data_IF_309515773049
#
_entry.id   IF_309515773049
#
_cell.length_a   1.000
_cell.length_b   1.000
_cell.length_c   1.000
_cell.angle_alpha   90.00
_cell.angle_beta   90.00
_cell.angle_gamma   90.00
#
_symmetry.space_group_name_H-M   'P 1'
#
loop_
_entity.id
_entity.type
_entity.pdbx_description
1 polymer ?
#
# COMPACT_ATOMS: atom_id res chain seq x y z
N UNK A 1 11.03 23.56 0.16
CA UNK A 1 9.47 23.31 -0.45
C UNK A 1 9.39 22.17 -0.95
N UNK A 2 8.80 21.03 -1.15
CA UNK A 2 9.03 19.70 -1.55
C UNK A 2 8.22 19.59 -3.18
N UNK A 3 7.61 20.58 -3.75
CA UNK A 3 6.80 20.66 -4.56
C UNK A 3 7.01 22.53 -5.34
N UNK A 4 6.59 22.67 -6.71
CA UNK A 4 6.92 23.03 -7.54
C UNK A 4 5.78 24.50 -7.14
N UNK A 5 6.78 26.01 -6.91
CA UNK A 5 5.62 26.90 -6.59
C UNK A 5 4.77 27.72 -7.83
N UNK A 6 4.24 26.39 -8.41
CA UNK A 6 3.19 27.51 -9.54
C UNK A 6 1.59 27.60 -9.76
N UNK A 7 1.10 28.22 -10.75
CA UNK A 7 -0.47 28.89 -10.68
C UNK A 7 -0.87 27.13 -11.41
N UNK A 8 -1.72 26.40 -11.03
CA UNK A 8 -2.10 24.68 -11.55
C UNK A 8 -3.22 25.07 -12.71
N UNK A 9 -3.35 24.51 -13.61
CA UNK A 9 -4.51 24.53 -14.29
C UNK A 9 -5.29 23.23 -14.66
N UNK A 10 -4.22 22.21 -14.57
CA UNK A 10 -4.47 21.45 -15.30
C UNK A 10 -5.61 20.22 -13.92
N UNK A 11 -6.56 19.93 -14.61
CA UNK A 11 -7.92 19.25 -13.73
C UNK A 11 -7.60 17.54 -14.19
N UNK A 12 -6.89 17.47 -15.57
CA UNK A 12 -6.83 15.92 -15.56
C UNK A 12 -6.55 14.94 -14.54
N UNK A 13 -7.12 13.88 -14.81
CA UNK A 13 -6.88 12.35 -13.98
C UNK A 13 -5.51 11.89 -13.90
N UNK A 14 -5.27 11.07 -12.62
CA UNK A 14 -3.45 10.46 -13.24
C UNK A 14 -3.65 9.62 -14.17
N UNK A 15 -2.53 9.77 -15.15
CA UNK A 15 -1.94 8.87 -16.24
C UNK A 15 -1.41 7.85 -15.73
N UNK A 16 -2.07 6.15 -16.44
CA UNK A 16 -1.07 5.14 -16.11
C UNK A 16 0.52 5.26 -15.69
N UNK A 17 0.69 5.36 -16.77
CA UNK A 17 2.67 5.80 -16.54
C UNK A 17 2.95 6.52 -15.84
N UNK A 18 2.25 7.75 -15.00
CA UNK A 18 2.64 8.82 -14.46
C UNK A 18 3.01 8.74 -12.78
N UNK A 19 3.98 9.07 -12.76
CA UNK A 19 4.50 8.71 -11.32
C UNK A 19 3.66 10.19 -10.15
N UNK A 20 3.43 9.53 -9.17
CA UNK A 20 2.14 9.91 -8.23
C UNK A 20 2.98 11.62 -7.74
N UNK A 21 4.22 11.46 -7.65
CA UNK A 21 4.67 12.60 -7.89
C UNK A 21 4.48 13.67 -8.71
N UNK A 22 4.82 13.54 -9.66
CA UNK A 22 4.12 14.31 -10.97
C UNK A 22 3.06 15.14 -10.83
N UNK A 23 1.88 13.29 -10.82
CA UNK A 23 0.66 14.06 -10.69
C UNK A 23 0.33 14.92 -9.68
N UNK A 24 0.76 14.60 -8.37
CA UNK A 24 0.40 15.26 -6.89
C UNK A 24 1.01 16.70 -7.66
N UNK A 25 2.32 17.17 -8.15
CA UNK A 25 2.48 18.68 -8.76
C UNK A 25 2.42 19.21 -9.77
N UNK A 26 1.13 18.26 -10.64
CA UNK A 26 0.42 19.20 -12.06
C UNK A 26 -0.77 19.37 -11.40
N UNK A 27 -1.37 18.49 -10.65
CA UNK A 27 -2.60 18.33 -10.83
C UNK A 27 -3.22 19.82 -9.49
N UNK A 28 -4.21 20.22 -10.75
CA UNK A 28 -4.87 21.77 -10.01
C UNK A 28 -6.32 21.34 -9.02
N UNK A 29 -7.19 19.74 -9.09
CA UNK A 29 -7.89 19.40 -8.09
C UNK A 29 -7.94 19.96 -7.01
N UNK A 30 -9.22 19.95 -6.38
CA UNK A 30 -9.25 20.24 -4.68
C UNK A 30 -8.57 19.26 -3.88
N UNK A 31 -9.33 17.94 -4.43
CA UNK A 31 -8.46 17.51 -3.36
C UNK A 31 -7.31 17.15 -2.98
N UNK A 32 -6.52 17.02 -4.68
CA UNK A 32 -4.56 17.13 -4.58
C UNK A 32 -4.29 18.12 -4.03
N UNK A 33 -4.94 19.32 -4.17
CA UNK A 33 -4.33 20.19 -3.52
C UNK A 33 -4.07 20.14 -1.86
N UNK A 34 -5.12 19.89 -1.58
CA UNK A 34 -4.93 19.37 0.38
C UNK A 34 -3.93 18.58 0.45
N UNK A 35 -3.71 17.60 -0.33
CA UNK A 35 -2.24 16.48 -0.31
C UNK A 35 -1.48 17.40 -0.32
N UNK A 36 -1.51 18.02 -1.32
CA UNK A 36 -0.19 19.14 -1.53
C UNK A 36 0.34 19.71 -0.68
N UNK A 37 -0.74 20.30 0.22
CA UNK A 37 -0.37 21.39 1.19
C UNK A 37 0.14 20.32 2.25
N UNK A 38 -0.57 19.69 3.09
CA UNK A 38 0.00 18.27 4.06
C UNK A 38 1.05 18.07 3.84
N UNK A 39 1.54 17.49 2.73
CA UNK A 39 3.20 16.85 2.11
C UNK A 39 4.33 17.50 2.70
N UNK A 40 3.59 19.43 2.06
CA UNK A 40 4.78 20.42 2.69
C UNK A 40 4.78 21.08 4.06
N UNK A 41 3.50 20.90 4.70
CA UNK A 41 4.00 21.02 6.20
C UNK A 41 4.13 19.72 6.60
N UNK A 42 4.62 18.47 6.32
CA UNK A 42 5.16 17.61 7.06
C UNK A 42 6.59 17.98 6.29
N UNK A 43 7.25 17.95 5.52
CA UNK A 43 8.34 18.62 4.74
C UNK A 43 9.14 19.50 5.81
N UNK A 44 8.15 20.85 5.86
CA UNK A 44 8.83 21.68 6.47
C UNK A 44 9.06 21.39 7.75
N UNK A 45 8.45 19.94 8.78
CA UNK A 45 9.34 19.75 10.11
C UNK A 45 10.09 18.93 9.88
N UNK A 46 9.96 17.84 8.63
CA UNK A 46 10.99 16.84 8.32
C UNK A 46 13.05 17.63 8.08
N UNK A 47 13.61 16.90 8.81
CA UNK A 47 15.09 17.71 9.05
C UNK A 47 15.85 17.55 8.04
N UNK A 48 16.27 18.60 7.62
CA UNK A 48 17.36 18.98 6.65
C UNK A 48 18.50 17.98 6.08
N UNK A 49 18.80 17.53 6.71
CA UNK A 49 19.93 16.15 6.72
C UNK A 49 19.16 15.59 5.92
N UNK A 50 18.27 14.69 5.76
CA UNK A 50 17.19 14.11 5.08
C UNK A 50 16.69 14.45 4.11
N UNK A 51 16.59 15.69 3.89
CA UNK A 51 15.82 16.05 2.57
C UNK A 51 16.01 15.54 1.11
N UNK A 52 17.40 15.73 1.39
CA UNK A 52 17.86 15.60 -0.20
C UNK A 52 17.24 14.21 -0.92
N UNK A 53 17.68 13.02 0.15
CA UNK A 53 17.58 11.74 -0.56
C UNK A 53 16.02 11.48 -0.05
N UNK A 54 15.52 11.91 0.84
CA UNK A 54 13.92 11.85 0.78
C UNK A 54 13.13 12.29 -0.62
N UNK A 55 14.05 13.33 -0.96
CA UNK A 55 13.20 14.44 -2.11
C UNK A 55 13.44 13.20 -3.75
N UNK A 56 15.02 12.84 -3.78
CA UNK A 56 14.77 11.93 -4.61
C UNK A 56 14.40 10.41 -4.52
N UNK A 57 14.10 9.91 -3.34
CA UNK A 57 13.11 8.83 -3.15
C UNK A 57 11.58 9.26 -4.15
N UNK A 58 11.49 10.18 -3.38
CA UNK A 58 9.85 10.81 -4.17
C UNK A 58 9.66 11.03 -5.49
N UNK A 59 10.82 11.38 -6.08
CA UNK A 59 10.67 12.20 -7.39
C UNK A 59 11.13 11.11 -8.54
N UNK A 60 11.85 10.13 -8.07
CA UNK A 60 12.97 9.15 -8.77
C UNK A 60 11.40 8.17 -10.17
N UNK A 61 10.30 8.21 -9.71
CA UNK A 61 8.98 7.64 -10.42
C UNK A 61 8.70 6.37 -10.38
N UNK A 62 9.76 5.40 -9.22
CA UNK A 62 9.31 4.22 -8.92
C UNK A 62 7.78 4.57 -7.59
N UNK A 63 6.90 3.87 -7.86
CA UNK A 63 5.78 4.03 -6.67
C UNK A 63 6.39 3.23 -5.43
N UNK A 64 7.22 2.19 -5.59
CA UNK A 64 7.83 1.55 -3.95
C UNK A 64 8.62 2.59 -3.45
N UNK A 65 9.40 3.90 -4.25
CA UNK A 65 10.48 4.24 -3.39
C UNK A 65 9.33 5.92 -3.03
N UNK A 66 8.39 6.05 -3.75
CA UNK A 66 7.38 7.06 -3.21
C UNK A 66 6.45 6.72 -2.06
N UNK A 67 5.73 5.42 -2.75
CA UNK A 67 4.86 4.61 -1.14
C UNK A 67 6.13 4.89 0.51
N UNK A 68 7.25 4.36 0.00
CA UNK A 68 8.05 4.35 1.15
C UNK A 68 8.42 5.63 1.52
N UNK A 69 8.59 7.04 0.50
CA UNK A 69 9.36 8.25 1.20
C UNK A 69 7.92 8.29 1.88
N UNK A 70 6.80 8.58 1.59
CA UNK A 70 5.66 9.07 1.61
C UNK A 70 5.32 8.22 3.68
N UNK A 71 5.72 7.10 3.78
CA UNK A 71 5.56 6.31 4.66
C UNK A 71 6.64 6.88 6.06
N UNK A 72 7.54 7.33 5.30
CA UNK A 72 8.73 7.59 6.41
C UNK A 72 8.47 9.29 6.99
N UNK A 73 7.72 9.84 5.59
CA UNK A 73 7.92 11.26 6.61
C UNK A 73 6.45 11.62 7.50
N UNK A 74 5.42 10.71 7.07
CA UNK A 74 4.30 10.53 7.72
C UNK A 74 4.32 10.19 8.95
N UNK A 75 5.36 9.05 9.19
CA UNK A 75 5.70 8.50 10.51
C UNK A 75 6.09 9.32 11.44
N UNK A 76 7.24 10.12 10.80
CA UNK A 76 7.74 11.20 11.19
C UNK A 76 7.17 12.41 11.93
N UNK A 77 6.32 13.04 11.41
CA UNK A 77 5.19 13.79 11.55
C UNK A 77 4.43 13.69 12.53
N UNK A 78 3.63 12.40 12.61
CA UNK A 78 2.40 11.75 13.65
C UNK A 78 3.57 11.50 14.93
N UNK A 79 4.90 11.26 15.14
CA UNK A 79 5.64 10.99 15.73
C UNK A 79 5.78 12.46 16.87
N UNK A 80 6.35 13.61 15.61
CA UNK A 80 6.23 15.07 16.27
C UNK A 80 5.22 15.34 17.05
N UNK A 81 4.01 15.33 16.47
CA UNK A 81 2.65 15.41 16.94
C UNK A 81 1.72 15.14 18.33
N UNK A 82 2.57 13.66 18.25
CA UNK A 82 2.43 13.55 19.55
C UNK A 82 3.22 13.53 20.68
N UNK A 83 3.87 14.60 20.54
CA UNK A 83 4.87 15.29 21.29
C UNK A 83 6.27 14.48 21.62
N UNK A 84 6.95 13.50 20.65
CA UNK A 84 7.95 13.03 21.14
C UNK A 84 8.98 13.67 20.15
N UNK A 85 10.20 13.51 20.23
CA UNK A 85 11.71 14.29 19.28
C UNK A 85 12.39 12.92 18.48
N UNK A 86 12.39 12.94 17.47
CA UNK A 86 12.86 12.25 16.07
C UNK A 86 13.86 12.41 15.78
N UNK A 87 14.87 11.43 15.95
CA UNK A 87 16.72 11.98 14.89
C UNK A 87 16.38 10.35 14.24
N UNK A 88 16.80 10.95 12.65
CA UNK A 88 17.22 10.26 11.38
C UNK A 88 18.60 9.39 11.58
N UNK A 89 18.29 8.68 11.48
CA UNK A 89 19.27 7.13 11.10
C UNK A 89 20.68 7.32 12.03
N UNK A 90 20.22 7.22 13.47
CA UNK A 90 21.14 6.98 14.63
C UNK A 90 22.23 5.99 14.48
N UNK A 91 23.20 6.58 14.77
CA UNK A 91 24.04 5.62 14.65
C UNK A 91 24.06 4.55 15.90
N UNK A 92 24.21 3.39 16.25
CA UNK A 92 24.30 2.19 16.55
C UNK A 92 25.51 2.00 17.89
N UNK A 93 25.27 2.02 19.20
CA UNK A 93 26.13 1.50 20.22
C UNK A 93 26.99 0.08 19.53
N UNK A 94 26.69 -0.86 18.67
CA UNK A 94 27.35 -1.72 18.62
C UNK A 94 28.24 -1.48 17.34
N UNK A 95 28.29 -0.23 16.69
CA UNK A 95 29.13 0.00 15.63
C UNK A 95 28.57 -0.37 14.13
N UNK A 96 27.46 -0.88 14.07
CA UNK A 96 26.29 -1.63 12.72
C UNK A 96 26.75 -0.29 11.82
N UNK A 97 27.51 -0.98 10.65
CA UNK A 97 27.00 0.16 9.49
C UNK A 97 25.62 1.00 9.11
N UNK A 98 24.71 -0.27 9.35
CA UNK A 98 23.66 -0.34 9.44
C UNK A 98 22.72 0.70 10.55
N UNK A 99 21.34 1.34 10.23
CA UNK A 99 21.06 2.16 10.79
C UNK A 99 19.54 2.03 10.90
N UNK A 100 18.65 2.50 11.67
CA UNK A 100 17.54 2.13 11.59
C UNK A 100 16.95 3.60 11.47
N UNK A 101 15.67 3.59 10.55
CA UNK A 101 14.97 5.26 10.29
C UNK A 101 15.55 6.06 11.24
N UNK A 102 14.51 5.60 12.56
CA UNK A 102 14.65 6.60 13.28
C UNK A 102 15.01 5.82 14.68
N UNK A 103 15.55 7.34 15.74
CA UNK A 103 15.50 6.82 16.95
C UNK A 103 14.17 8.17 17.26
N UNK A 104 13.37 7.38 18.27
CA UNK A 104 12.21 7.95 18.51
C UNK A 104 12.80 8.35 20.31
N UNK A 105 12.38 9.33 20.67
CA UNK A 105 12.45 10.07 22.17
C UNK A 105 11.20 10.52 22.50
N UNK A 106 10.44 9.34 23.77
CA UNK A 106 9.81 10.07 23.92
C UNK A 106 10.11 10.46 25.43
N UNK A 107 11.14 9.98 26.06
CA UNK A 107 11.00 11.46 27.59
C UNK A 107 13.13 11.56 27.74
N UNK A 108 13.18 11.78 28.40
CA UNK A 108 14.94 12.22 28.42
C UNK A 108 15.37 10.83 28.91
N UNK A 109 14.66 9.57 29.34
CA UNK A 109 15.17 8.30 29.64
C UNK A 109 14.67 7.32 28.95
N UNK A 110 13.49 7.20 28.14
CA UNK A 110 12.58 6.72 27.54
C UNK A 110 12.72 6.74 25.89
N UNK A 111 13.26 5.50 25.21
CA UNK A 111 13.65 5.73 23.76
C UNK A 111 13.51 4.39 22.87
N UNK A 112 13.57 4.48 21.97
CA UNK A 112 13.51 3.07 21.39
C UNK A 112 13.84 3.19 19.36
N UNK A 113 14.11 2.45 18.93
CA UNK A 113 14.69 2.73 17.34
C UNK A 113 13.06 2.19 16.29
N UNK A 114 13.20 3.19 15.58
CA UNK A 114 11.64 2.65 14.53
C UNK A 114 12.28 2.17 13.72
N UNK A 115 12.01 0.76 12.44
CA UNK A 115 12.62 1.31 11.17
C UNK A 115 10.86 1.04 10.56
N UNK A 116 11.37 1.33 9.28
CA UNK A 116 9.38 1.37 8.66
C UNK A 116 10.27 1.09 7.23
N UNK A 117 9.06 0.09 6.54
CA UNK A 117 9.08 -0.60 5.59
C UNK A 117 7.74 -0.79 4.88
N UNK A 118 7.74 -1.09 3.64
CA UNK A 118 6.39 -1.18 2.60
C UNK A 118 6.54 -2.23 2.08
N UNK A 119 5.70 -3.21 1.94
CA UNK A 119 5.90 -4.51 1.13
C UNK A 119 4.14 -4.22 0.62
N UNK A 120 4.16 -4.83 -0.21
CA UNK A 120 3.04 -5.88 -1.06
C UNK A 120 2.60 -6.83 -1.29
N UNK A 121 1.63 -7.75 -1.13
CA UNK A 121 1.08 -9.00 -2.36
C UNK A 121 1.82 -9.25 -3.95
N UNK A 122 2.52 -7.67 -3.89
CA UNK A 122 3.15 -8.20 -5.58
C UNK A 122 4.23 -7.77 -5.81
N UNK A 123 5.28 -7.61 -4.48
CA UNK A 123 6.49 -7.64 -4.62
C UNK A 123 7.70 -8.41 -5.76
N UNK A 124 6.66 -9.43 -6.34
CA UNK A 124 7.82 -9.84 -7.25
C UNK A 124 7.75 -9.65 -9.04
N UNK A 125 6.79 -8.51 -9.05
CA UNK A 125 6.12 -7.89 -10.44
C UNK A 125 7.48 -7.49 -11.17
N UNK A 126 7.36 -7.53 -12.25
CA UNK A 126 8.40 -7.05 -13.02
C UNK A 126 8.47 -5.25 -13.47
N UNK A 127 8.85 -4.56 -13.23
CA UNK A 127 8.91 -3.06 -13.12
C UNK A 127 8.97 -2.76 -14.37
N UNK A 128 10.01 -3.76 -15.31
CA UNK A 128 9.74 -3.06 -16.50
C UNK A 128 8.42 -3.39 -17.50
N UNK A 129 8.10 -4.40 -17.18
CA UNK A 129 6.37 -5.15 -17.66
C UNK A 129 5.22 -4.14 -17.38
N UNK A 130 5.15 -4.13 -15.73
CA UNK A 130 4.34 -2.37 -15.42
C UNK A 130 4.46 -1.52 -16.34
N UNK A 131 5.85 -0.90 -16.63
CA UNK A 131 5.88 0.55 -17.04
C UNK A 131 5.44 0.01 -18.97
N UNK A 132 5.43 -0.89 -19.58
CA UNK A 132 5.38 -1.23 -20.86
C UNK A 132 3.88 -1.35 -21.17
N UNK A 133 3.36 -2.11 -19.81
CA UNK A 133 1.57 -1.97 -19.99
C UNK A 133 0.98 -0.85 -19.40
N UNK A 134 1.52 0.06 -18.63
CA UNK A 134 0.91 1.54 -18.36
C UNK A 134 1.18 2.46 -19.23
N UNK A 135 2.34 2.06 -20.11
CA UNK A 135 2.55 3.05 -21.59
C UNK A 135 1.22 2.60 -22.58
N UNK A 136 0.79 1.55 -22.80
CA UNK A 136 0.27 1.05 -23.40
C UNK A 136 -1.48 1.45 -23.51
N UNK A 137 -1.81 1.42 -22.13
CA UNK A 137 -3.23 2.18 -21.64
C UNK A 137 -3.35 3.31 -21.57
N UNK A 138 -2.54 4.35 -21.65
CA UNK A 138 -2.48 5.43 -21.45
C UNK A 138 -2.62 6.05 -22.82
N UNK A 139 -2.27 5.83 -23.81
CA UNK A 139 -2.24 5.53 -25.52
C UNK A 139 -3.48 5.01 -25.80
N UNK A 140 -4.25 4.13 -25.13
CA UNK A 140 -5.92 3.65 -25.06
C UNK A 140 -6.42 4.53 -24.51
N UNK A 141 -5.80 5.47 -23.29
CA UNK A 141 -7.14 6.01 -22.85
C UNK A 141 -6.96 7.40 -23.31
N UNK A 142 -6.51 7.84 -24.18
CA UNK A 142 -6.36 8.94 -24.86
C UNK A 142 -6.88 8.85 -26.30
N UNK A 143 -7.24 8.10 -26.96
CA UNK A 143 -8.44 7.39 -27.35
C UNK A 143 -10.17 7.95 -27.24
N UNK A 144 -10.81 7.85 -27.84
CA UNK A 144 -12.28 8.28 -27.44
C UNK A 144 -13.37 7.58 -28.44
N UNK A 145 -14.28 7.28 -28.00
CA UNK A 145 -15.32 7.02 -28.53
C UNK A 145 -16.70 7.64 -28.13
N UNK A 146 -17.47 8.04 -29.28
CA UNK A 146 -18.68 8.89 -29.04
C UNK A 146 -19.95 7.90 -28.32
N UNK A 147 -20.14 6.53 -28.41
CA UNK A 147 -21.11 6.37 -27.75
C UNK A 147 -21.06 4.87 -26.61
N UNK A 148 -19.29 4.53 -26.30
CA UNK A 148 -18.58 3.47 -25.93
C UNK A 148 -17.92 3.91 -24.88
N UNK A 149 -17.35 3.54 -23.70
CA UNK A 149 -16.27 3.26 -22.91
C UNK A 149 -15.83 1.68 -22.61
N UNK A 150 -14.36 1.78 -22.00
CA UNK A 150 -14.43 0.31 -22.22
C UNK A 150 -14.15 0.25 -20.91
N UNK A 151 -13.98 -1.40 -20.41
CA UNK A 151 -13.89 -1.88 -19.44
C UNK A 151 -12.60 -2.76 -19.64
N UNK A 152 -11.47 -2.37 -19.21
CA UNK A 152 -10.16 -3.30 -19.47
C UNK A 152 -9.51 -4.20 -18.05
N UNK A 153 -9.75 -5.61 -18.50
CA UNK A 153 -8.84 -6.52 -17.66
C UNK A 153 -7.87 -7.14 -18.16
N UNK A 154 -6.34 -7.58 -17.39
CA UNK A 154 -5.15 -7.79 -17.76
C UNK A 154 -4.35 -8.79 -17.37
N UNK A 155 -4.05 -9.58 -18.15
CA UNK A 155 -3.10 -10.90 -17.22
C UNK A 155 -1.54 -11.07 -18.34
N UNK A 156 -0.94 -11.73 -17.32
CA UNK A 156 0.75 -11.55 -17.58
C UNK A 156 1.12 -10.41 -18.05
N UNK A 157 2.48 -10.68 -18.64
CA UNK A 157 3.75 -9.50 -18.26
C UNK A 157 4.09 -9.47 -19.85
N UNK A 158 4.00 -8.43 -20.49
CA UNK A 158 4.98 -8.77 -22.01
C UNK A 158 6.31 -8.43 -21.38
N UNK A 159 7.38 -8.72 -22.29
CA UNK A 159 8.68 -8.86 -22.49
C UNK A 159 9.22 -7.91 -23.42
N UNK A 160 8.71 -7.70 -24.32
CA UNK A 160 8.92 -6.12 -25.18
C UNK A 160 7.65 -4.88 -25.15
N UNK A 161 7.93 -4.26 -25.50
CA UNK A 161 7.24 -3.05 -25.91
C UNK A 161 6.11 -3.46 -26.55
N UNK A 162 4.78 -3.56 -26.21
CA UNK A 162 3.25 -3.86 -27.12
C UNK A 162 3.25 -2.13 -27.80
N UNK A 163 2.39 -2.59 -29.25
CA UNK A 163 2.25 -1.47 -29.97
C UNK A 163 0.60 -0.85 -29.36
N UNK A 164 0.81 0.09 -28.31
CA UNK A 164 -0.23 1.15 -27.71
C UNK A 164 -1.73 1.81 -29.22
N UNK A 165 -0.79 2.06 -30.29
CA UNK A 165 -1.34 2.36 -31.66
C UNK A 165 -2.20 1.78 -32.30
N UNK A 166 -1.83 0.68 -32.04
CA UNK A 166 -2.26 -0.79 -32.99
C UNK A 166 -3.50 -0.90 -31.71
N UNK A 167 -3.58 -1.51 -30.72
CA UNK A 167 -4.63 -1.73 -30.08
C UNK A 167 -5.85 -0.30 -29.84
N UNK A 168 -5.07 0.69 -29.46
CA UNK A 168 -6.04 1.99 -29.75
C UNK A 168 -7.11 2.16 -31.04
N UNK A 169 -6.77 1.60 -32.07
CA UNK A 169 -6.87 1.55 -33.76
C UNK A 169 -7.94 0.23 -33.97
N UNK A 170 -7.35 -0.71 -33.69
CA UNK A 170 -8.21 -2.11 -33.27
C UNK A 170 -9.48 -1.87 -32.61
N UNK A 171 -9.04 -0.99 -31.00
CA UNK A 171 -10.52 -1.02 -30.01
C UNK A 171 -11.71 -0.13 -30.39
N UNK A 172 -11.29 0.96 -30.82
CA UNK A 172 -11.96 1.89 -32.10
C UNK A 172 -12.98 1.55 -32.68
N UNK A 173 -12.09 0.89 -34.21
CA UNK A 173 -12.85 -0.04 -34.92
C UNK A 173 -13.92 -0.90 -34.95
N UNK A 174 -13.61 -1.68 -33.61
CA UNK A 174 -14.23 -2.62 -32.99
C UNK A 174 -15.38 -1.95 -32.48
N UNK A 175 -15.40 -0.89 -31.72
CA UNK A 175 -16.47 -0.27 -31.12
C UNK A 175 -17.41 0.56 -32.10
N UNK A 176 -16.85 0.98 -33.21
CA UNK A 176 -17.64 1.75 -34.22
C UNK A 176 -18.87 0.34 -34.96
N UNK A 177 -18.09 -0.96 -34.95
CA UNK A 177 -18.82 -2.19 -35.20
C UNK A 177 -20.39 -2.25 -34.45
N UNK A 178 -20.30 -1.97 -33.43
CA UNK A 178 -21.38 -2.03 -32.17
C UNK A 178 -22.27 -0.89 -32.23
N UNK A 179 -23.32 -1.36 -32.02
CA UNK A 179 -25.06 -0.52 -31.64
C UNK A 179 -24.99 -0.42 -30.20
N UNK A 180 -24.83 0.78 -29.79
CA UNK A 180 -24.63 0.97 -28.04
C UNK A 180 -26.18 1.15 -28.07
N UNK A 181 -27.46 0.94 -28.54
CA UNK A 181 -28.60 0.69 -28.00
C UNK A 181 -28.87 -0.40 -28.16
N UNK A 182 -28.68 -1.44 -28.89
CA UNK A 182 -28.52 -3.10 -28.54
C UNK A 182 -28.22 -3.75 -27.69
N UNK A 183 -26.44 -3.04 -27.66
CA UNK A 183 -25.61 -3.44 -26.47
C UNK A 183 -26.24 -3.37 -25.25
N UNK A 184 -27.08 -2.17 -24.98
CA UNK A 184 -27.64 -1.64 -23.58
C UNK A 184 -29.06 -2.46 -23.31
N UNK A 185 -29.48 -2.71 -24.43
CA UNK A 185 -30.42 -3.47 -24.22
C UNK A 185 -30.35 -5.24 -24.00
N UNK A 186 -29.33 -6.19 -24.46
CA UNK A 186 -29.14 -7.24 -24.94
C UNK A 186 -28.20 -7.76 -23.24
N UNK A 187 -27.43 -6.40 -22.85
CA UNK A 187 -26.78 -6.74 -21.61
C UNK A 187 -27.44 -6.94 -20.38
N UNK A 188 -28.84 -6.29 -20.65
CA UNK A 188 -29.94 -6.32 -19.18
C UNK A 188 -29.49 -6.05 -18.50
N UNK A 189 -28.30 -4.72 -18.30
CA UNK A 189 -27.60 -4.10 -17.24
C UNK A 189 -26.55 -5.19 -16.39
N UNK A 190 -25.70 -5.95 -17.03
CA UNK A 190 -25.02 -7.25 -16.68
C UNK A 190 -23.59 -6.82 -17.05
N UNK A 191 -22.74 -6.43 -16.40
CA UNK A 191 -21.32 -5.83 -17.37
C UNK A 191 -20.75 -7.36 -17.69
N UNK A 192 -20.91 -9.38 -17.84
CA UNK A 192 -20.67 -10.11 -17.84
C UNK A 192 -21.27 -10.49 -19.06
N UNK A 193 -22.17 -9.33 -19.64
CA UNK A 193 -23.37 -10.17 -21.05
C UNK A 193 -23.08 -8.81 -21.71
N UNK A 194 -21.79 -8.10 -21.65
CA UNK A 194 -21.13 -7.12 -22.24
C UNK A 194 -20.41 -7.70 -23.58
N UNK A 195 -20.42 -6.68 -25.00
CA UNK A 195 -19.61 -8.19 -26.07
C UNK A 195 -17.98 -7.30 -25.95
N UNK A 196 -17.29 -8.36 -25.91
CA UNK A 196 -16.25 -8.84 -25.47
C UNK A 196 -14.83 -8.43 -26.86
N UNK A 197 -13.85 -7.84 -26.24
CA UNK A 197 -12.74 -7.94 -27.54
C UNK A 197 -11.14 -8.30 -26.69
N UNK A 198 -10.92 -9.57 -27.46
CA UNK A 198 -9.52 -9.90 -26.78
C UNK A 198 -8.43 -9.63 -27.75
N UNK A 199 -7.78 -9.05 -27.15
CA UNK A 199 -5.97 -8.77 -27.73
C UNK A 199 -4.84 -9.30 -27.12
N UNK A 200 -3.87 -9.21 -28.00
CA UNK A 200 -2.70 -10.45 -27.22
C UNK A 200 -1.70 -9.71 -27.45
N UNK A 201 -0.51 -9.99 -27.06
CA UNK A 201 0.78 -9.62 -27.15
C UNK A 201 1.95 -10.02 -26.33
N UNK A 202 3.05 -11.24 -26.77
CA UNK A 202 3.42 -12.25 -26.18
C UNK A 202 2.21 -13.09 -24.98
N UNK A 203 2.67 -13.15 -23.45
CA UNK A 203 2.22 -13.61 -22.27
C UNK A 203 0.80 -12.68 -21.60
N UNK A 204 1.03 -11.10 -22.72
CA UNK A 204 0.22 -10.41 -21.88
C UNK A 204 -1.41 -10.24 -22.49
N UNK A 205 -2.16 -10.62 -22.21
CA UNK A 205 -3.53 -10.84 -22.54
C UNK A 205 -4.69 -9.38 -22.37
N UNK A 206 -5.09 -8.84 -23.17
CA UNK A 206 -6.26 -7.45 -22.76
C UNK A 206 -7.43 -8.33 -22.83
N UNK A 207 -8.04 -7.97 -22.04
CA UNK A 207 -9.86 -8.33 -22.30
C UNK A 207 -10.87 -6.90 -22.09
N UNK A 208 -11.03 -6.71 -23.68
CA UNK A 208 -12.22 -5.34 -23.23
C UNK A 208 -13.44 -5.68 -23.18
N UNK A 209 -14.06 -4.96 -22.66
CA UNK A 209 -15.70 -5.13 -22.46
C UNK A 209 -16.27 -3.04 -23.34
N UNK A 210 -17.29 -3.63 -23.64
CA UNK A 210 -18.03 -2.43 -24.53
C UNK A 210 -18.89 -1.74 -23.48
N UNK A 211 -19.02 -1.49 -23.03
CA UNK A 211 -19.97 -0.51 -22.20
C UNK A 211 -20.45 0.83 -22.66
N UNK A 212 -21.93 0.89 -23.28
CA UNK A 212 -22.50 1.54 -23.47
C UNK A 212 -22.70 2.89 -22.94
N UNK A 213 -22.32 4.33 -23.05
CA UNK A 213 -22.80 5.27 -22.76
C UNK A 213 -24.57 5.27 -23.07
N UNK A 214 -24.73 6.10 -22.03
CA UNK A 214 -26.20 6.43 -21.65
C UNK A 214 -26.45 7.96 -22.62
N UNK A 215 -27.81 7.53 -23.31
CA UNK A 215 -28.09 9.20 -24.50
C UNK A 215 -27.88 10.54 -24.25
N UNK A 216 -27.59 10.81 -22.92
CA UNK A 216 -27.12 12.15 -22.64
C UNK A 216 -25.86 11.77 -22.24
N UNK A 217 -25.08 11.09 -22.27
CA UNK A 217 -23.81 11.31 -22.20
C UNK A 217 -22.74 10.61 -23.65
N UNK A 218 -23.77 10.69 -24.86
CA UNK A 218 -22.89 10.07 -25.74
C UNK A 218 -22.45 11.63 -26.56
N UNK A 219 -21.56 11.82 -27.28
CA UNK A 219 -21.37 12.41 -28.66
C UNK A 219 -20.06 13.37 -27.48
N UNK A 220 -20.00 13.03 -26.69
CA UNK A 220 -19.28 14.01 -25.52
C UNK A 220 -17.24 13.29 -25.42
N UNK A 221 -16.50 14.55 -25.73
CA UNK A 221 -14.87 13.86 -25.70
C UNK A 221 -14.43 13.77 -24.27
N UNK A 222 -14.28 12.07 -24.25
CA UNK A 222 -13.61 11.47 -22.85
C UNK A 222 -12.93 10.71 -23.00
N UNK A 223 -12.47 10.11 -22.24
CA UNK A 223 -11.00 9.32 -22.26
C UNK A 223 -11.80 7.87 -21.92
N UNK A 224 -11.17 6.97 -23.18
CA UNK A 224 -11.47 5.55 -23.44
C UNK A 224 -11.79 4.36 -22.37
N UNK A 225 -10.98 4.45 -21.41
CA UNK A 225 -10.83 3.60 -20.47
C UNK A 225 -12.29 3.83 -19.09
N UNK A 226 -13.23 3.30 -19.13
CA UNK A 226 -14.17 3.37 -18.12
C UNK A 226 -13.70 2.98 -16.85
N UNK A 227 -13.73 1.30 -16.29
CA UNK A 227 -13.42 1.01 -15.31
C UNK A 227 -12.04 -0.17 -15.94
N UNK A 228 -10.99 -0.20 -14.84
CA UNK A 228 -9.69 -0.79 -15.28
C UNK A 228 -9.92 -2.02 -14.00
N UNK A 229 -9.70 -3.74 -13.90
CA UNK A 229 -9.45 -4.13 -13.17
C UNK A 229 -7.93 -5.27 -13.88
N UNK A 230 -7.19 -4.96 -13.07
CA UNK A 230 -5.99 -6.10 -12.99
C UNK A 230 -6.05 -7.35 -12.04
N UNK A 231 -6.17 -8.26 -12.84
CA UNK A 231 -6.05 -9.66 -11.80
C UNK A 231 -6.29 -10.70 -12.49
N UNK A 232 -5.74 -12.03 -12.56
CA UNK A 232 -6.43 -13.07 -12.66
C UNK A 232 -6.98 -13.33 -10.54
N UNK A 233 -7.91 -14.07 -10.82
CA UNK A 233 -8.22 -14.74 -9.66
C UNK A 233 -7.31 -15.20 -9.18
N UNK A 234 -6.18 -14.53 -7.81
CA UNK A 234 -5.36 -14.92 -6.99
C UNK A 234 -6.05 -15.27 -5.65
N UNK A 235 -5.26 -16.76 -4.92
CA UNK A 235 -5.23 -16.63 -3.44
C UNK A 235 -4.09 -15.08 -3.09
N UNK A 236 -4.45 -14.29 -2.12
CA UNK A 236 -4.02 -13.12 -1.79
C UNK A 236 -3.14 -13.34 -0.65
N UNK A 237 -2.22 -13.18 -0.24
CA UNK A 237 -1.11 -13.62 0.69
C UNK A 237 -1.02 -12.43 1.69
N UNK A 238 -1.76 -11.80 2.53
CA UNK A 238 -1.46 -10.46 3.02
C UNK A 238 -0.57 -10.90 4.49
N UNK A 239 -0.34 -12.03 4.94
CA UNK A 239 0.22 -12.39 6.22
C UNK A 239 1.98 -12.52 5.81
N UNK A 240 2.04 -13.44 4.83
CA UNK A 240 3.73 -13.44 4.59
C UNK A 240 4.51 -12.55 4.62
N UNK A 241 4.31 -11.54 3.59
CA UNK A 241 5.00 -10.23 3.16
C UNK A 241 5.04 -9.32 4.65
N UNK A 242 4.33 -9.90 5.54
CA UNK A 242 4.05 -8.68 6.93
C UNK A 242 5.15 -9.88 7.83
N UNK A 243 5.17 -11.18 7.86
CA UNK A 243 6.13 -11.91 8.50
C UNK A 243 7.54 -11.59 8.18
N UNK A 244 7.56 -11.70 6.56
CA UNK A 244 9.04 -12.01 6.39
C UNK A 244 9.59 -10.78 6.24
N UNK A 245 9.02 -9.03 6.33
CA UNK A 245 9.51 -7.87 6.73
C UNK A 245 9.75 -7.83 8.10
N UNK A 246 9.30 -8.61 8.70
CA UNK A 246 9.48 -8.49 10.38
C UNK A 246 10.61 -9.36 10.70
N UNK A 247 10.87 -10.22 9.63
CA UNK A 247 12.02 -11.24 10.37
C UNK A 247 13.22 -10.50 9.42
N UNK A 248 13.27 -9.85 8.69
CA UNK A 248 14.48 -9.07 8.11
C UNK A 248 14.60 -7.99 8.38
N UNK A 249 13.86 -7.37 9.17
CA UNK A 249 14.51 -6.01 9.67
C UNK A 249 15.06 -6.71 11.01
N UNK A 250 14.10 -7.25 12.22
CA UNK A 250 14.59 -7.38 13.43
C UNK A 250 16.08 -7.96 13.42
N UNK A 251 16.14 -8.69 11.94
CA UNK A 251 18.18 -9.50 11.97
C UNK A 251 18.80 -8.08 11.57
N UNK A 252 18.85 -7.19 11.05
CA UNK A 252 19.16 -6.15 10.19
C UNK A 252 20.47 -5.43 11.04
N UNK A 253 20.15 -5.04 12.52
CA UNK A 253 21.14 -4.09 13.21
C UNK A 253 21.86 -4.79 14.15
N UNK A 254 21.96 -6.28 14.39
CA UNK A 254 22.44 -7.10 15.60
C UNK A 254 21.98 -6.95 16.57
N UNK A 255 22.88 -6.85 18.23
CA UNK A 255 21.98 -6.75 19.15
C UNK A 255 21.84 -4.75 19.91
N UNK A 256 20.79 -4.64 19.95
CA UNK A 256 20.11 -3.17 20.32
C UNK A 256 20.08 -3.02 21.84
N UNK A 257 20.68 -1.91 22.10
CA UNK A 257 20.79 -1.39 23.45
C UNK A 257 19.33 -0.78 23.99
N UNK A 258 18.43 -0.72 23.02
CA UNK A 258 17.01 -0.01 23.06
C UNK A 258 15.82 -0.92 22.41
N UNK A 259 14.87 -0.87 22.93
CA UNK A 259 13.56 -1.62 22.13
C UNK A 259 13.68 -1.09 20.25
N UNK A 260 13.11 -2.05 19.76
CA UNK A 260 13.00 -2.03 18.15
C UNK A 260 11.62 -2.29 17.91
N UNK A 261 11.00 -0.96 17.02
CA UNK A 261 9.69 -0.96 16.45
C UNK A 261 9.88 -1.57 15.06
N UNK A 262 9.34 -2.10 14.43
CA UNK A 262 9.35 -2.16 13.09
C UNK A 262 7.87 -1.88 12.77
N UNK A 263 7.89 -1.12 11.86
CA UNK A 263 6.54 -0.73 11.14
C UNK A 263 6.85 -0.90 9.57
N UNK A 264 5.31 -1.69 9.59
CA UNK A 264 5.24 -2.26 8.65
C UNK A 264 4.07 -1.78 7.78
N UNK A 265 4.10 -1.29 6.36
CA UNK A 265 2.73 -0.98 6.07
C UNK A 265 2.40 -1.89 4.18
N UNK A 266 1.67 -2.44 4.44
CA UNK A 266 1.00 -2.98 3.10
C UNK A 266 0.30 -2.94 2.52
N UNK A 267 0.57 -2.74 1.28
CA UNK A 267 -0.14 -1.89 0.25
C UNK A 267 -0.99 -3.20 -0.23
N UNK A 268 -2.08 -3.65 0.01
CA UNK A 268 -3.07 -4.48 -0.44
C UNK A 268 -4.78 -3.84 0.00
N UNK A 269 -5.28 -3.90 -0.46
CA UNK A 269 -7.26 -3.65 0.07
C UNK A 269 -8.05 -4.89 0.51
N UNK A 270 -6.76 -6.37 1.34
CA UNK A 270 -7.62 -7.64 1.66
C UNK A 270 -7.11 -7.84 3.12
N UNK A 271 -5.89 -6.33 3.42
CA UNK A 271 -5.28 -7.09 4.52
C UNK A 271 -6.75 -7.16 5.95
N UNK A 272 -7.00 -8.18 6.56
CA UNK A 272 -7.43 -7.79 7.82
C UNK A 272 -6.78 -8.34 9.03
N UNK A 273 -7.23 -8.43 10.21
CA UNK A 273 -7.14 -8.68 11.80
C UNK A 273 -6.43 -10.23 11.80
N UNK A 274 -7.10 -11.01 11.11
CA UNK A 274 -6.89 -12.59 10.80
C UNK A 274 -5.32 -13.07 10.32
N UNK A 275 -5.03 -11.87 8.85
CA UNK A 275 -3.70 -12.17 8.88
C UNK A 275 -2.68 -11.40 9.61
N UNK A 276 -2.86 -10.17 10.14
CA UNK A 276 -1.90 -9.38 11.36
C UNK A 276 -1.39 -10.53 12.22
N UNK A 277 -2.24 -10.98 12.63
CA UNK A 277 -2.10 -12.20 13.74
C UNK A 277 -1.55 -13.58 13.00
N UNK A 278 -2.00 -13.83 11.85
CA UNK A 278 -1.31 -14.78 11.44
C UNK A 278 0.58 -14.53 11.26
N UNK A 279 0.58 -13.24 10.60
CA UNK A 279 2.33 -12.70 10.30
C UNK A 279 3.08 -12.92 11.45
N UNK A 280 2.48 -12.68 13.06
CA UNK A 280 2.96 -12.46 13.87
C UNK A 280 3.33 -13.83 14.81
N UNK A 281 2.13 -14.33 15.32
CA UNK A 281 1.77 -15.57 15.76
C UNK A 281 1.75 -16.78 15.62
N UNK A 282 1.76 -16.63 13.82
CA UNK A 282 1.58 -18.09 13.32
C UNK A 282 0.25 -18.44 12.70
N UNK A 283 -0.24 -18.52 11.96
CA UNK A 283 -1.46 -19.16 11.32
C UNK A 283 -2.09 -20.69 12.16
N UNK A 284 -3.38 -19.52 12.46
CA UNK A 284 -4.67 -20.67 13.11
C UNK A 284 -4.32 -21.97 12.45
N UNK A 285 -4.82 -22.96 13.21
CA UNK A 285 -4.53 -24.26 12.84
C UNK A 285 -5.92 -25.03 13.72
N UNK A 286 -6.68 -26.04 13.88
CA UNK A 286 -7.51 -26.76 13.95
C UNK A 286 -7.25 -28.28 14.54
N UNK A 287 -6.98 -28.88 15.76
CA UNK A 287 -6.68 -30.10 16.05
C UNK A 287 -7.40 -30.82 16.14
N UNK A 288 -7.63 -31.97 15.70
CA UNK A 288 -8.58 -32.92 15.90
C UNK A 288 -8.08 -34.12 16.43
N UNK A 289 -9.00 -35.15 16.97
CA UNK A 289 -8.69 -35.94 17.76
C UNK A 289 -9.85 -36.69 17.05
N UNK A 290 -9.22 -37.97 16.27
CA UNK A 290 -9.97 -38.79 15.49
C UNK A 290 -10.55 -40.18 16.36
N UNK A 291 -9.70 -40.31 17.39
CA UNK A 291 -10.36 -41.51 18.09
C UNK A 291 -11.99 -40.98 19.00
N UNK A 292 -12.33 -40.08 19.07
CA UNK A 292 -12.82 -39.58 20.01
C UNK A 292 -14.44 -39.50 19.53
N UNK A 293 -15.34 -40.20 19.76
CA UNK A 293 -16.72 -40.30 19.53
C UNK A 293 -17.45 -38.48 18.98
N UNK A 294 -16.73 -37.65 19.55
CA UNK A 294 -17.59 -36.06 19.05
C UNK A 294 -16.25 -35.07 19.58
N UNK A 295 -15.20 -35.05 18.58
CA UNK A 295 -13.98 -34.78 18.01
C UNK A 295 -14.32 -33.03 18.21
N UNK A 296 -14.08 -32.26 19.92
CA UNK A 296 -13.92 -30.89 19.70
C UNK A 296 -12.71 -30.32 19.03
N UNK A 297 -12.60 -29.54 17.89
CA UNK A 297 -11.96 -29.07 17.18
C UNK A 297 -11.04 -27.70 18.12
N UNK A 298 -9.47 -28.24 19.20
CA UNK A 298 -8.57 -27.71 19.55
C UNK A 298 -8.12 -26.58 18.69
N UNK A 299 -8.19 -24.82 18.58
CA UNK A 299 -7.49 -24.07 18.55
C UNK A 299 -5.90 -24.08 18.86
N UNK A 300 -5.12 -24.09 17.62
CA UNK A 300 -3.64 -23.75 17.96
C UNK A 300 -3.32 -23.26 17.09
N UNK A 301 -1.61 -22.36 17.28
CA UNK A 301 -1.15 -21.32 15.99
C UNK A 301 -0.11 -22.31 16.15
N UNK A 302 0.04 -22.33 14.52
CA UNK A 302 1.26 -22.83 13.55
C UNK A 302 2.70 -22.11 13.69
N UNK A 303 3.57 -22.94 14.25
CA UNK A 303 4.86 -22.17 14.57
C UNK A 303 5.83 -21.51 13.37
N UNK A 304 5.05 -20.64 12.80
CA UNK A 304 5.36 -19.86 11.36
C UNK A 304 5.36 -18.62 11.51
N UNK A 305 4.68 -18.10 12.33
CA UNK A 305 5.03 -16.23 12.78
C UNK A 305 6.32 -15.66 12.77
N UNK A 306 5.65 -14.20 12.76
CA UNK A 306 7.30 -13.86 12.76
C UNK A 306 7.96 -13.59 14.39
N UNK A 307 7.12 -14.13 15.45
CA UNK A 307 7.76 -14.11 16.92
C UNK A 307 7.70 -15.86 16.94
N UNK A 308 7.55 -16.45 16.03
CA UNK A 308 7.07 -17.95 16.74
C UNK A 308 7.80 -18.82 15.38
N UNK A 309 8.94 -19.81 16.08
CA UNK A 309 9.57 -21.13 15.21
C UNK A 309 9.23 -22.45 15.59
N UNK A 310 9.35 -23.07 15.40
CA UNK A 310 9.34 -24.96 15.96
C UNK A 310 10.64 -24.74 16.80
N UNK A 311 11.38 -24.58 17.03
CA UNK A 311 12.76 -24.55 18.12
C UNK A 311 12.04 -23.01 19.21
N UNK A 312 11.15 -22.79 19.23
CA UNK A 312 10.51 -21.62 19.96
C UNK A 312 10.23 -20.07 19.46
N UNK A 313 10.58 -19.25 20.76
CA UNK A 313 10.31 -17.81 20.51
C UNK A 313 11.53 -17.04 19.57
N UNK A 314 11.55 -16.37 18.42
CA UNK A 314 12.03 -15.89 17.26
C UNK A 314 11.87 -14.14 17.27
N UNK A 315 13.11 -13.85 16.75
CA UNK A 315 12.74 -12.55 16.88
C UNK A 315 12.53 -11.47 17.91
N UNK A 316 13.49 -11.49 19.10
CA UNK A 316 13.28 -11.05 20.18
C UNK A 316 14.10 -10.06 20.23
N UNK A 317 14.81 -9.66 19.27
CA UNK A 317 15.18 -8.08 19.51
C UNK A 317 14.15 -6.91 18.23
N UNK A 318 13.08 -7.52 17.84
CA UNK A 318 11.77 -6.89 17.58
C UNK A 318 11.13 -6.00 18.99
N UNK A 319 10.70 -5.43 19.96
CA UNK A 319 9.74 -5.28 20.60
C UNK A 319 8.57 -4.94 20.59
N UNK A 320 8.05 -4.45 18.94
CA UNK A 320 7.09 -4.29 18.46
C UNK A 320 6.78 -4.40 17.24
N UNK A 321 5.54 -4.47 16.24
CA UNK A 321 5.44 -4.38 15.15
C UNK A 321 4.29 -3.84 15.05
N UNK A 322 4.38 -2.62 14.14
CA UNK A 322 3.11 -1.28 13.73
C UNK A 322 2.84 -1.97 12.19
N UNK A 323 1.81 -2.33 12.51
CA UNK A 323 1.42 -2.30 11.00
C UNK A 323 -0.11 -1.70 10.40
N UNK A 324 0.13 -1.51 9.36
CA UNK A 324 -0.32 -0.64 8.44
C UNK A 324 -1.42 -0.79 7.53
N UNK A 325 -2.58 -0.54 7.68
CA UNK A 325 -3.43 -1.01 5.87
C UNK A 325 -3.40 -0.25 5.38
N UNK A 326 -2.85 -0.02 4.34
CA UNK A 326 -2.75 0.69 2.96
C UNK A 326 -2.79 2.28 3.20
N UNK A 327 -1.34 2.43 3.96
CA UNK A 327 -1.09 3.57 3.94
C UNK A 327 -0.75 4.58 2.49
N UNK A 328 -1.23 6.08 2.62
CA UNK A 328 -0.74 6.33 1.18
C UNK A 328 -0.84 8.12 1.70
N UNK A 329 -0.50 8.40 0.62
CA UNK A 329 -0.76 10.57 1.02
C UNK A 329 -2.49 10.10 0.34
N UNK A 330 -2.90 9.39 -0.20
CA UNK A 330 -4.29 9.28 -0.34
C UNK A 330 -5.18 8.56 0.56
N UNK A 331 -4.89 8.05 1.39
CA UNK A 331 -5.93 7.49 2.32
C UNK A 331 -5.48 7.58 3.41
N UNK A 332 -4.84 8.32 3.97
CA UNK A 332 -4.21 8.53 5.20
C UNK A 332 -5.49 8.68 6.43
N UNK A 333 -6.67 9.48 6.03
CA UNK A 333 -7.54 9.26 6.71
C UNK A 333 -8.42 8.41 7.22
N UNK A 334 -8.57 6.97 6.26
CA UNK A 334 -9.07 5.84 6.52
C UNK A 334 -7.81 5.00 6.56
N UNK A 335 -6.74 5.22 6.74
CA UNK A 335 -5.58 4.09 7.27
C UNK A 335 -5.62 3.79 8.69
N UNK A 336 -6.03 2.41 8.81
CA UNK A 336 -5.92 1.91 10.12
C UNK A 336 -4.35 1.40 10.38
N UNK A 337 -4.32 1.50 11.72
CA UNK A 337 -2.82 0.81 12.09
C UNK A 337 -3.40 0.40 13.52
N UNK A 338 -1.94 -0.83 14.16
CA UNK A 338 -2.21 -1.10 15.25
C UNK A 338 -0.42 -1.76 15.67
N UNK A 339 -0.35 -0.97 16.93
CA UNK A 339 1.00 -1.66 17.48
C UNK A 339 1.19 -2.81 18.39
N UNK A 340 1.22 -3.62 17.71
CA UNK A 340 1.37 -4.88 18.58
C UNK A 340 2.73 -5.47 19.39
N UNK A 341 2.79 -5.37 20.47
CA UNK A 341 3.76 -5.68 21.59
C UNK A 341 4.41 -7.18 21.40
N UNK A 342 5.50 -7.35 20.87
CA UNK A 342 6.06 -8.64 20.95
C UNK A 342 6.53 -9.37 22.84
N UNK A 343 5.71 -10.19 23.36
CA UNK A 343 5.58 -10.38 24.51
C UNK A 343 6.96 -11.32 25.11
N UNK A 344 7.58 -11.37 23.90
CA UNK A 344 8.97 -12.05 23.78
C UNK A 344 10.20 -11.31 23.16
N UNK A 345 10.18 -9.93 23.32
CA UNK A 345 10.81 -9.22 23.04
C UNK A 345 11.94 -8.72 24.14
N UNK A 346 13.55 -8.89 23.65
CA UNK A 346 14.35 -8.55 24.83
C UNK A 346 13.70 -6.92 25.42
N UNK A 347 13.99 -6.04 24.59
CA UNK A 347 13.60 -4.56 25.25
C UNK A 347 12.22 -4.52 25.16
N UNK A 348 11.35 -3.98 26.48
CA UNK A 348 9.78 -3.95 26.37
C UNK A 348 9.79 -2.03 26.09
N UNK A 349 9.22 -1.44 25.13
CA UNK A 349 8.88 -0.02 24.63
C UNK A 349 7.81 0.53 25.75
N UNK A 350 8.58 1.84 25.93
CA UNK A 350 7.64 2.64 27.37
C UNK A 350 6.33 2.56 26.77
N UNK A 351 5.42 2.45 28.36
CA UNK A 351 4.18 2.80 28.42
C UNK A 351 3.82 4.06 28.18
N UNK A 352 4.61 5.15 28.37
CA UNK A 352 4.07 6.32 27.68
C UNK A 352 4.42 6.38 26.65
N UNK A 353 4.72 5.60 25.30
CA UNK A 353 4.61 5.78 23.89
C UNK A 353 3.46 4.76 23.63
N UNK A 354 2.76 4.39 24.08
CA UNK A 354 1.24 3.75 24.18
C UNK A 354 -0.03 4.32 23.75
N UNK A 355 0.23 5.44 22.75
CA UNK A 355 -0.53 6.40 22.73
C UNK A 355 -1.65 6.49 21.66
N UNK A 356 -1.00 5.15 21.19
CA UNK A 356 -1.72 4.45 19.21
C UNK A 356 -2.73 3.89 19.43
N UNK A 357 -3.53 3.46 18.91
CA UNK A 357 -4.04 1.62 18.55
C UNK A 357 -2.51 0.85 19.00
N UNK A 358 -3.00 -0.41 19.87
CA UNK A 358 -1.90 -1.19 20.16
C UNK A 358 -2.27 -2.25 20.58
N UNK A 359 -2.02 -3.22 20.44
CA UNK A 359 -2.68 -4.31 21.35
C UNK A 359 -1.06 -5.33 21.76
N UNK A 360 -1.78 -6.14 22.99
CA UNK A 360 -0.53 -6.84 23.51
C UNK A 360 -1.11 -7.90 24.33
N UNK A 361 -0.25 -9.05 24.24
CA UNK A 361 -0.71 -10.06 25.38
C UNK A 361 -0.61 -10.46 26.64
N UNK A 362 -2.19 -10.83 26.86
CA UNK A 362 -2.46 -11.08 28.29
C UNK A 362 -3.63 -12.44 28.59
N UNK A 363 -2.89 -13.25 29.60
CA UNK A 363 -3.13 -14.51 29.70
C UNK A 363 -3.18 -15.63 28.40
N UNK A 364 -2.69 -15.85 27.23
CA UNK A 364 -2.54 -16.16 26.18
C UNK A 364 -3.69 -15.48 25.42
N UNK A 365 -4.05 -14.08 25.62
CA UNK A 365 -5.28 -13.97 25.08
C UNK A 365 -4.80 -12.16 24.23
N UNK A 366 -5.07 -11.89 22.86
CA UNK A 366 -4.63 -10.76 22.84
C UNK A 366 -5.92 -9.54 22.99
N UNK A 367 -5.02 -8.58 23.58
CA UNK A 367 -6.10 -7.39 23.50
C UNK A 367 -5.87 -6.44 22.86
N UNK A 368 -6.52 -5.64 22.63
CA UNK A 368 -6.85 -4.75 21.53
C UNK A 368 -7.19 -3.42 22.67
N UNK A 369 -5.99 -2.53 22.74
CA UNK A 369 -6.68 -0.99 23.37
C UNK A 369 -6.17 0.25 22.01
N UNK A 370 -7.35 0.78 21.87
CA UNK A 370 -7.76 2.08 21.07
C UNK A 370 -6.57 3.06 21.77
N UNK A 371 -6.61 4.03 20.73
CA UNK A 371 -5.86 5.19 20.48
C UNK A 371 -5.71 6.26 19.92
N UNK A 372 -4.95 7.29 19.58
CA UNK A 372 -4.55 8.09 18.69
C UNK A 372 -4.09 7.84 17.54
N UNK A 373 -5.39 8.02 16.68
CA UNK A 373 -4.80 7.20 14.91
C UNK A 373 -4.27 9.09 14.13
N UNK A 374 -3.86 8.82 12.95
CA UNK A 374 -3.54 9.54 11.95
C UNK A 374 -4.56 10.12 11.74
N UNK A 375 -5.83 10.03 11.62
CA UNK A 375 -7.33 10.87 11.41
C UNK A 375 -6.79 12.14 12.23
N UNK A 376 -7.06 11.76 13.76
CA UNK A 376 -7.22 12.30 15.06
C UNK A 376 -6.08 13.29 14.87
N UNK A 377 -4.47 13.01 14.76
CA UNK A 377 -3.52 13.63 15.05
C UNK A 377 -3.35 14.71 13.83
N UNK A 378 -3.82 14.61 12.72
CA UNK A 378 -3.73 15.18 11.27
C UNK A 378 -5.03 15.83 10.81
N UNK A 379 -5.79 15.90 12.28
CA UNK A 379 -7.39 16.37 12.24
C UNK A 379 -8.06 16.65 10.86
N UNK A 380 -8.22 15.25 10.07
CA UNK A 380 -8.75 15.12 8.70
C UNK A 380 -10.07 14.58 8.85
N UNK A 381 -10.63 15.38 8.80
CA UNK A 381 -12.30 15.29 9.18
C UNK A 381 -13.27 15.38 8.10
N UNK A 382 -13.83 14.21 7.68
CA UNK A 382 -14.24 14.04 6.44
C UNK A 382 -15.24 15.55 5.87
N UNK A 383 -15.01 16.04 4.92
CA UNK A 383 -15.67 17.44 4.59
C UNK A 383 -16.71 16.60 2.79
#
# INVERSE_FOLDING_TARGET
>A
MLFNQVARSDHSLKRAAESDFAFLDRCALPPVGKIRTLLELCWANYPEVGRAELASRLRCGDWRHFSSGIFELFLHEYLLRLGFSVKLHPELPNRSAKRPDFLVKVSDTEKFYLEAVCTSDNDGSDRGAEARKNSVLDILDDASHANFVVGVESTGDPTTQPSGKRLAREVVRWLDSLDADRVMTSSAGSYYNLPEYQWKHENWHVHLRAIPLKPAARGLKRKLIGVRADGEACIVDCWSPIRDAVLTKARRYGELDLPLVIAVNLDTFHLDEFDELQALFGQEQYLFNPITENPQPRPKRAMNGAWREPSGQRAKRCSGAWLFERFSAYTLAQSKHTLYLNPWGNHQLPTSFLRMPHALVVDEQIHKVGGVTFKDVFEIYDQ
#
